data_IF_387898439095
#
_entry.id   IF_387898439095
#
_cell.length_a   1.000
_cell.length_b   1.000
_cell.length_c   1.000
_cell.angle_alpha   90.00
_cell.angle_beta   90.00
_cell.angle_gamma   90.00
#
_symmetry.space_group_name_H-M   'P 1'
#
loop_
_entity.id
_entity.type
_entity.pdbx_description
1 polymer ?
#
# COMPACT_ATOMS: atom_id res chain seq x y z
N UNK A 1 -6.64 -11.04 -14.34
CA UNK A 1 -7.49 -12.08 -14.73
C UNK A 1 -6.52 -13.99 -14.15
N UNK A 2 -4.82 -13.98 -14.15
CA UNK A 2 -4.44 -15.20 -14.31
C UNK A 2 -4.84 -15.45 -12.83
N UNK A 3 -4.47 -14.75 -11.49
CA UNK A 3 -5.02 -14.63 -10.33
C UNK A 3 -6.23 -15.05 -9.90
N UNK A 4 -7.46 -15.05 -10.98
CA UNK A 4 -8.47 -15.64 -10.57
C UNK A 4 -8.68 -17.11 -10.48
N UNK A 5 -7.76 -17.41 -11.66
CA UNK A 5 -8.06 -19.36 -11.50
C UNK A 5 -7.38 -19.93 -10.85
N UNK A 6 -6.36 -19.02 -10.35
CA UNK A 6 -5.07 -20.00 -9.84
C UNK A 6 -5.51 -19.98 -8.07
N UNK A 7 -5.96 -19.23 -7.40
CA UNK A 7 -6.71 -19.13 -6.22
C UNK A 7 -7.43 -20.73 -5.26
N UNK A 8 -7.80 -21.64 -6.33
CA UNK A 8 -8.72 -22.25 -6.13
C UNK A 8 -8.54 -23.96 -6.27
N UNK A 9 -7.71 -24.04 -6.17
CA UNK A 9 -7.43 -25.72 -6.25
C UNK A 9 -7.09 -26.55 -5.04
N UNK A 10 -7.15 -25.38 -3.36
CA UNK A 10 -7.36 -26.27 -2.78
C UNK A 10 -9.12 -27.08 -2.51
N UNK A 11 -9.13 -28.18 -2.86
CA UNK A 11 -10.27 -28.74 -2.16
C UNK A 11 -11.16 -28.72 -0.68
N UNK A 12 -11.60 -29.89 -0.70
CA UNK A 12 -12.20 -29.92 1.16
C UNK A 12 -11.09 -30.00 1.73
N UNK A 13 -10.02 -30.70 1.75
CA UNK A 13 -8.84 -31.22 1.86
C UNK A 13 -8.15 -29.98 2.74
N UNK A 14 -8.09 -29.02 2.03
CA UNK A 14 -7.65 -27.98 2.18
C UNK A 14 -8.50 -26.94 3.51
N UNK A 15 -9.63 -26.95 3.54
CA UNK A 15 -10.86 -26.32 4.99
C UNK A 15 -10.25 -27.46 6.01
N UNK A 16 -10.42 -28.67 5.74
CA UNK A 16 -10.13 -29.44 6.94
C UNK A 16 -8.85 -29.27 7.71
N UNK A 17 -7.96 -29.47 6.97
CA UNK A 17 -6.63 -28.92 7.50
C UNK A 17 -6.40 -27.70 8.27
N UNK A 18 -7.35 -26.79 7.59
CA UNK A 18 -7.00 -25.18 8.41
C UNK A 18 -7.94 -25.55 9.53
N UNK A 19 -9.22 -26.25 9.20
CA UNK A 19 -10.02 -26.30 11.04
C UNK A 19 -9.33 -27.34 11.65
N UNK A 20 -8.13 -28.23 11.06
CA UNK A 20 -7.53 -28.88 11.73
C UNK A 20 -6.44 -27.88 13.08
N UNK A 21 -6.19 -27.49 12.51
CA UNK A 21 -5.51 -25.54 12.66
C UNK A 21 -6.00 -24.80 13.92
N UNK A 22 -7.28 -25.03 13.66
CA UNK A 22 -8.09 -23.63 13.69
C UNK A 22 -8.21 -24.63 15.11
N UNK A 23 -9.15 -25.32 15.15
CA UNK A 23 -9.63 -26.07 16.59
C UNK A 23 -9.31 -27.17 16.99
N UNK A 24 -8.12 -27.88 16.08
CA UNK A 24 -7.26 -29.03 17.07
C UNK A 24 -7.77 -30.27 15.90
N UNK A 25 -6.96 -31.43 16.25
CA UNK A 25 -6.43 -32.12 15.35
C UNK A 25 -7.85 -33.18 14.63
N UNK A 26 -9.00 -33.01 15.95
CA UNK A 26 -10.12 -33.92 15.36
C UNK A 26 -10.92 -33.24 14.82
N UNK A 27 -10.92 -31.98 14.01
CA UNK A 27 -11.91 -30.94 13.24
C UNK A 27 -12.25 -31.91 11.85
N UNK A 28 -12.83 -32.34 11.37
CA UNK A 28 -13.71 -32.29 10.26
C UNK A 28 -14.86 -31.68 10.00
N UNK A 29 -14.40 -31.59 8.17
CA UNK A 29 -15.86 -30.30 7.84
C UNK A 29 -16.77 -31.42 7.45
N UNK A 30 -17.97 -30.89 7.63
CA UNK A 30 -18.78 -31.92 7.15
C UNK A 30 -19.66 -31.41 6.27
N UNK A 31 -19.79 -30.46 6.31
CA UNK A 31 -20.79 -29.75 4.97
C UNK A 31 -20.32 -27.99 4.66
N UNK A 32 -20.70 -27.69 3.33
CA UNK A 32 -19.88 -26.40 2.94
C UNK A 32 -21.34 -25.81 2.08
N UNK A 33 -22.10 -24.71 2.41
CA UNK A 33 -23.04 -23.93 1.41
C UNK A 33 -22.80 -22.65 1.04
N UNK A 34 -22.69 -22.12 -0.22
CA UNK A 34 -23.15 -21.03 -0.79
C UNK A 34 -24.21 -20.79 0.36
N UNK A 35 -24.19 -19.32 0.61
CA UNK A 35 -25.31 -18.83 1.75
C UNK A 35 -26.35 -18.50 0.67
N UNK A 36 -26.27 -17.49 -0.40
CA UNK A 36 -26.80 -16.42 -1.55
C UNK A 36 -27.75 -17.42 -2.34
N UNK A 37 -26.94 -18.63 -2.75
CA UNK A 37 -27.60 -19.86 -3.86
C UNK A 37 -28.12 -20.63 -3.06
N UNK A 38 -28.27 -20.80 -1.55
CA UNK A 38 -28.13 -22.26 -1.12
C UNK A 38 -27.81 -23.38 -1.72
N UNK A 39 -26.71 -23.53 -2.64
CA UNK A 39 -26.25 -24.91 -3.11
C UNK A 39 -24.81 -25.38 -2.15
N UNK A 40 -25.43 -26.63 -1.87
CA UNK A 40 -23.92 -27.25 -1.60
C UNK A 40 -22.82 -27.44 -2.45
N UNK A 41 -21.53 -26.95 -2.26
CA UNK A 41 -20.17 -27.88 -2.98
C UNK A 41 -19.83 -28.66 -2.17
N UNK A 42 -19.58 -29.84 -3.12
CA UNK A 42 -18.77 -30.83 -3.24
C UNK A 42 -17.24 -31.25 -3.36
N UNK A 43 -16.66 -32.14 -3.37
CA UNK A 43 -15.04 -31.88 -3.00
C UNK A 43 -14.32 -31.65 -4.46
N UNK A 44 -15.28 -31.64 -5.70
CA UNK A 44 -14.69 -31.31 -7.01
C UNK A 44 -14.94 -29.84 -7.28
N UNK A 45 -16.05 -29.47 -6.66
CA UNK A 45 -16.66 -28.64 -7.43
C UNK A 45 -16.30 -26.80 -6.04
N UNK A 46 -15.32 -27.02 -5.44
CA UNK A 46 -15.04 -25.84 -4.57
C UNK A 46 -14.07 -25.13 -5.47
N UNK A 47 -13.70 -25.47 -7.03
CA UNK A 47 -13.20 -24.80 -7.86
C UNK A 47 -13.83 -22.98 -7.90
N UNK A 48 -13.82 -22.43 -6.55
CA UNK A 48 -14.73 -20.94 -6.41
C UNK A 48 -15.54 -20.35 -5.38
N UNK A 49 -13.98 -20.43 -4.43
CA UNK A 49 -14.92 -19.21 -3.35
C UNK A 49 -14.79 -18.15 -4.14
N UNK A 50 -15.92 -17.84 -4.45
CA UNK A 50 -16.12 -16.44 -5.24
C UNK A 50 -15.79 -15.30 -4.30
N UNK A 51 -14.92 -14.23 -4.66
CA UNK A 51 -14.48 -12.84 -4.15
C UNK A 51 -16.47 -12.69 -3.88
N UNK A 52 -16.37 -12.09 -2.32
CA UNK A 52 -17.82 -11.66 -2.11
C UNK A 52 -18.97 -12.65 -1.55
N UNK A 53 -18.72 -13.36 -1.75
CA UNK A 53 -19.70 -14.62 -1.32
C UNK A 53 -19.19 -15.84 -0.37
N UNK A 54 -20.32 -15.25 1.00
CA UNK A 54 -20.55 -15.97 2.10
C UNK A 54 -20.78 -17.15 2.06
N UNK A 55 -20.21 -18.12 3.23
CA UNK A 55 -20.23 -19.74 2.55
C UNK A 55 -20.61 -20.28 4.34
N UNK A 56 -21.27 -20.89 4.07
CA UNK A 56 -22.05 -21.46 6.09
C UNK A 56 -20.82 -22.70 6.02
N UNK A 57 -20.14 -23.25 6.48
CA UNK A 57 -19.57 -24.29 6.96
C UNK A 57 -19.54 -24.79 7.87
N UNK A 58 -20.07 -26.11 8.24
CA UNK A 58 -20.41 -26.78 9.26
C UNK A 58 -19.03 -28.13 9.73
N UNK A 59 -18.42 -27.57 11.17
CA UNK A 59 -17.61 -28.60 11.31
C UNK A 59 -17.62 -28.98 12.26
N UNK A 60 -17.17 -30.67 12.48
CA UNK A 60 -17.35 -31.77 13.50
C UNK A 60 -15.90 -30.91 14.24
N UNK A 61 -16.34 -31.01 15.90
CA UNK A 61 -15.24 -30.64 16.65
C UNK A 61 -15.69 -31.58 18.46
N UNK A 62 -14.42 -32.59 18.40
CA UNK A 62 -15.09 -33.19 19.44
C UNK A 62 -16.42 -33.93 20.13
N UNK A 63 -17.01 -33.54 18.29
CA UNK A 63 -18.89 -34.27 18.65
C UNK A 63 -19.52 -33.29 18.54
N UNK A 64 -19.15 -32.03 18.89
CA UNK A 64 -20.53 -30.91 18.71
C UNK A 64 -19.80 -30.12 17.29
N UNK A 65 -21.28 -30.05 16.71
CA UNK A 65 -20.87 -29.61 14.77
C UNK A 65 -20.82 -27.78 15.53
N UNK A 66 -20.13 -26.90 14.96
CA UNK A 66 -19.59 -25.83 15.21
C UNK A 66 -20.20 -25.40 13.33
N UNK A 67 -21.19 -24.36 13.27
CA UNK A 67 -21.23 -23.31 12.15
C UNK A 67 -20.79 -22.27 12.20
N UNK A 68 -19.92 -22.09 10.95
CA UNK A 68 -18.83 -21.29 10.89
C UNK A 68 -19.26 -20.13 8.92
N UNK A 69 -19.27 -18.96 9.11
CA UNK A 69 -18.94 -18.30 7.74
C UNK A 69 -17.81 -18.27 7.22
N UNK A 70 -17.40 -18.67 6.08
CA UNK A 70 -16.34 -17.71 5.52
C UNK A 70 -16.42 -17.02 4.66
N UNK A 71 -15.73 -15.55 4.78
CA UNK A 71 -16.13 -14.40 3.64
C UNK A 71 -14.91 -14.09 3.14
N UNK A 72 -15.34 -12.90 1.95
CA UNK A 72 -13.94 -12.61 1.16
C UNK A 72 -14.32 -11.05 0.95
N UNK A 73 -13.36 -10.40 0.94
CA UNK A 73 -13.63 -9.26 0.57
C UNK A 73 -13.71 -8.61 -0.96
N UNK A 74 -14.35 -8.21 -1.84
CA UNK A 74 -14.58 -8.13 -3.44
C UNK A 74 -13.67 -7.39 -3.63
N UNK A 75 -12.72 -7.30 -4.85
CA UNK A 75 -11.41 -6.27 -5.45
C UNK A 75 -12.40 -5.26 -5.87
N UNK A 76 -12.66 -3.96 -5.54
CA UNK A 76 -13.67 -2.74 -5.85
C UNK A 76 -13.16 -1.05 -5.69
N UNK A 77 -13.43 -0.26 -6.11
CA UNK A 77 -12.87 0.70 -6.32
C UNK A 77 -13.01 1.86 -5.13
N UNK A 78 -13.13 1.17 -4.04
CA UNK A 78 -13.33 1.56 -2.12
C UNK A 78 -12.36 1.53 -1.43
N UNK A 79 -10.63 1.37 -2.05
CA UNK A 79 -10.07 0.24 -1.08
C UNK A 79 -9.86 -0.52 -0.84
N UNK A 80 -10.29 -1.46 -1.66
CA UNK A 80 -10.26 -2.80 -2.10
C UNK A 80 -9.92 -3.62 -3.24
N UNK A 81 -8.81 -2.83 -4.04
CA UNK A 81 -7.71 -2.77 -4.91
C UNK A 81 -7.41 -3.92 -4.69
N UNK A 82 -6.31 -4.01 -4.01
CA UNK A 82 -5.11 -4.32 -3.15
C UNK A 82 -5.12 -5.45 -2.74
N UNK A 83 -4.75 -6.74 -2.30
CA UNK A 83 -4.93 -7.66 -1.70
C UNK A 83 -4.58 -7.16 -0.23
N UNK A 84 -3.47 -6.27 0.06
CA UNK A 84 -3.08 -5.79 1.49
C UNK A 84 -4.22 -4.80 1.96
N UNK A 85 -4.81 -4.04 1.65
CA UNK A 85 -6.28 -3.31 1.42
C UNK A 85 -7.35 -4.44 1.82
N UNK A 86 -7.90 -5.66 1.54
CA UNK A 86 -8.62 -6.22 2.07
C UNK A 86 -7.78 -6.91 2.96
N UNK A 87 -6.57 -7.34 3.18
CA UNK A 87 -6.14 -7.67 4.40
C UNK A 87 -6.01 -6.56 5.37
N UNK A 88 -5.66 -5.48 5.51
CA UNK A 88 -5.98 -4.68 6.48
C UNK A 88 -7.23 -4.62 7.15
N UNK A 89 -8.34 -5.01 6.14
CA UNK A 89 -9.68 -4.64 6.44
C UNK A 89 -10.30 -5.87 7.34
N UNK A 90 -9.79 -7.09 6.83
CA UNK A 90 -9.98 -8.57 7.47
C UNK A 90 -9.29 -8.73 8.65
N UNK A 91 -8.04 -8.20 8.65
CA UNK A 91 -7.79 -7.80 10.54
C UNK A 91 -7.78 -7.57 11.07
N UNK A 92 -8.46 -6.06 11.00
CA UNK A 92 -9.02 -5.38 11.73
C UNK A 92 -10.28 -5.38 12.09
N UNK A 93 -11.25 -6.02 11.26
CA UNK A 93 -12.15 -7.19 11.73
C UNK A 93 -12.23 -7.98 13.13
N UNK A 94 -10.89 -8.97 12.84
CA UNK A 94 -10.55 -10.00 13.50
C UNK A 94 -10.50 -9.75 14.69
N UNK A 95 -9.88 -8.30 14.96
CA UNK A 95 -9.08 -8.01 16.40
C UNK A 95 -10.15 -7.08 16.81
N UNK A 96 -10.95 -6.12 16.08
CA UNK A 96 -12.08 -5.54 16.93
C UNK A 96 -14.09 -6.12 17.53
N UNK A 97 -14.10 -7.55 16.26
CA UNK A 97 -15.54 -7.94 16.32
C UNK A 97 -15.65 -8.42 17.98
N UNK A 98 -14.76 -8.85 18.67
CA UNK A 98 -15.07 -9.64 19.66
C UNK A 98 -15.03 -8.99 20.99
N UNK A 99 -14.94 -6.88 20.49
CA UNK A 99 -14.72 -6.10 21.43
C UNK A 99 -16.04 -5.28 21.30
N UNK A 100 -17.65 -5.89 20.82
CA UNK A 100 -18.45 -4.54 20.69
C UNK A 100 -19.33 -5.93 21.28
N UNK A 101 -19.71 -5.82 22.36
CA UNK A 101 -21.32 -6.37 22.77
C UNK A 101 -22.22 -6.69 21.36
N UNK A 102 -22.49 -7.64 21.96
CA UNK A 102 -24.02 -8.49 20.55
C UNK A 102 -23.62 -8.73 19.47
N UNK A 103 -21.97 -8.68 19.06
CA UNK A 103 -21.24 -8.68 17.62
C UNK A 103 -21.32 -9.75 17.80
N UNK A 104 -21.30 -9.97 16.05
CA UNK A 104 -21.05 -12.05 15.87
C UNK A 104 -18.95 -12.06 16.32
N UNK A 105 -18.92 -12.94 16.58
CA UNK A 105 -17.51 -13.04 17.32
C UNK A 105 -17.16 -13.81 15.70
N UNK A 106 -15.53 -13.14 15.88
CA UNK A 106 -14.83 -13.55 14.66
C UNK A 106 -13.68 -14.79 15.33
N UNK A 107 -13.88 -15.63 14.96
CA UNK A 107 -13.13 -17.20 15.37
C UNK A 107 -11.87 -17.29 14.74
N UNK A 108 -11.52 -16.62 13.46
CA UNK A 108 -10.15 -16.56 13.10
C UNK A 108 -9.99 -15.60 11.92
N UNK A 109 -8.98 -15.06 11.58
CA UNK A 109 -8.87 -14.54 10.01
C UNK A 109 -7.57 -14.99 9.40
N UNK A 110 -7.72 -15.32 8.06
CA UNK A 110 -6.88 -16.18 7.84
C UNK A 110 -6.37 -15.63 5.94
N UNK A 111 -5.58 -16.28 5.22
CA UNK A 111 -5.43 -16.05 3.34
C UNK A 111 -4.93 -17.16 3.24
N UNK A 112 -5.49 -16.69 2.26
CA UNK A 112 -5.07 -18.36 0.37
C UNK A 112 -3.43 -17.71 0.22
N UNK A 113 -2.82 -19.13 0.19
CA UNK A 113 -1.86 -19.26 0.06
C UNK A 113 -1.70 -19.17 -1.93
N UNK A 114 -0.42 -19.18 -2.31
CA UNK A 114 -0.10 -18.72 -4.01
C UNK A 114 -0.66 -20.78 -4.68
N UNK A 115 -0.62 -21.52 -3.39
CA UNK A 115 -0.87 -23.36 -4.38
C UNK A 115 -2.45 -23.04 -4.00
N UNK A 116 -3.23 -21.79 -3.23
CA UNK A 116 -4.60 -22.30 -3.56
C UNK A 116 -4.64 -22.71 -1.82
N UNK A 117 -4.00 -22.91 -0.59
CA UNK A 117 -4.29 -23.81 0.45
C UNK A 117 -4.93 -22.61 1.14
N UNK A 118 -5.72 -22.34 2.63
CA UNK A 118 -5.69 -21.86 3.24
C UNK A 118 -4.59 -21.86 4.26
N UNK A 119 -4.27 -20.61 4.87
CA UNK A 119 -3.47 -20.56 6.46
C UNK A 119 -4.15 -19.25 7.72
N UNK A 120 -4.08 -19.69 8.60
CA UNK A 120 -4.80 -19.13 9.77
C UNK A 120 -3.69 -18.20 10.02
N UNK A 121 -3.97 -16.87 10.17
CA UNK A 121 -3.30 -15.94 10.92
C UNK A 121 -4.35 -15.03 12.15
N UNK A 122 -4.87 -16.03 12.84
CA UNK A 122 -5.41 -14.63 14.37
C UNK A 122 -4.69 -15.42 15.54
N UNK A 123 -3.65 -16.18 15.39
CA UNK A 123 -2.88 -15.54 16.72
C UNK A 123 -1.56 -14.49 16.20
N UNK A 124 -1.44 -14.16 14.91
CA UNK A 124 -0.43 -13.21 14.72
C UNK A 124 -0.49 -11.65 15.54
N UNK A 125 0.10 -11.32 15.61
CA UNK A 125 0.16 -9.84 16.48
C UNK A 125 0.87 -8.77 15.67
N UNK A 126 2.14 -9.26 15.15
CA UNK A 126 2.67 -8.03 14.18
C UNK A 126 2.96 -8.83 13.28
N UNK A 127 3.03 -7.90 11.82
CA UNK A 127 3.58 -8.31 10.61
C UNK A 127 5.46 -7.32 10.30
N UNK A 128 6.06 -8.32 9.49
CA UNK A 128 7.76 -7.72 9.70
C UNK A 128 7.48 -8.21 8.35
N UNK A 129 8.83 -7.25 7.55
CA UNK A 129 9.59 -7.24 6.23
C UNK A 129 11.03 -7.81 7.00
N UNK A 130 11.41 -8.47 5.88
CA UNK A 130 12.98 -8.75 5.66
C UNK A 130 13.33 -8.18 4.38
N UNK A 131 13.84 -7.32 3.90
CA UNK A 131 14.75 -7.04 2.69
C UNK A 131 15.94 -7.28 2.61
N UNK A 132 16.49 -7.04 1.60
CA UNK A 132 18.24 -7.39 1.47
C UNK A 132 18.78 -6.47 1.88
N UNK A 133 19.87 -6.27 2.52
CA UNK A 133 20.97 -5.16 2.88
C UNK A 133 21.13 -4.40 1.92
N UNK A 134 21.10 -3.35 1.85
CA UNK A 134 21.54 -2.51 0.52
C UNK A 134 23.03 -1.47 1.22
N UNK A 135 24.06 -1.56 0.49
CA UNK A 135 24.71 -0.68 1.07
C UNK A 135 24.85 0.74 0.27
N UNK A 136 25.33 1.68 0.69
CA UNK A 136 25.45 3.31 0.03
C UNK A 136 25.16 4.01 1.10
N UNK A 137 25.28 5.60 0.59
CA UNK A 137 25.09 7.01 1.29
C UNK A 137 23.93 7.52 1.04
N UNK A 138 22.67 8.23 2.03
CA UNK A 138 21.86 8.50 1.13
C UNK A 138 22.20 9.90 0.24
N UNK A 139 21.35 10.23 -0.75
CA UNK A 139 21.40 11.27 -1.36
C UNK A 139 21.07 12.52 -0.98
N UNK A 140 20.51 12.71 0.27
CA UNK A 140 20.28 14.17 1.62
C UNK A 140 21.92 14.40 1.75
N UNK A 141 23.11 13.54 1.90
CA UNK A 141 24.25 14.11 2.31
C UNK A 141 24.66 14.78 1.11
N UNK A 142 24.92 14.34 -0.01
CA UNK A 142 25.12 14.92 -1.34
C UNK A 142 24.15 16.83 -1.57
N UNK A 143 23.41 16.90 -0.67
CA UNK A 143 22.95 18.05 -0.64
C UNK A 143 23.12 18.96 0.29
N UNK A 144 23.21 18.19 1.38
CA UNK A 144 24.20 19.18 2.64
C UNK A 144 25.75 19.28 2.05
N UNK A 145 26.36 18.68 1.46
CA UNK A 145 27.63 18.63 1.04
C UNK A 145 27.28 20.53 -0.18
N UNK A 146 26.54 19.87 -1.44
CA UNK A 146 26.45 21.02 -1.81
C UNK A 146 26.29 22.62 -1.40
N UNK A 147 25.42 22.93 -0.34
CA UNK A 147 24.97 23.77 0.32
C UNK A 147 26.32 24.07 1.18
N UNK A 148 27.37 23.34 1.90
CA UNK A 148 28.21 23.74 2.76
C UNK A 148 29.44 24.28 1.38
N UNK A 149 29.51 23.26 0.43
CA UNK A 149 30.44 24.16 -0.33
C UNK A 149 29.86 25.15 -1.24
N UNK A 150 28.74 25.33 -1.80
CA UNK A 150 27.99 26.81 -2.08
C UNK A 150 28.30 26.39 -3.19
N UNK A 151 28.69 25.49 -3.97
CA UNK A 151 28.79 24.63 -5.50
C UNK A 151 28.74 23.59 -6.10
N UNK A 152 28.33 23.32 -7.28
CA UNK A 152 28.21 21.87 -7.65
C UNK A 152 29.45 21.46 -8.24
N UNK A 153 29.69 19.80 -7.80
CA UNK A 153 30.77 19.23 -8.77
C UNK A 153 30.03 19.07 -10.06
N UNK A 154 30.75 17.65 -10.31
CA UNK A 154 30.39 17.44 -12.06
C UNK A 154 29.74 16.25 -11.46
N UNK A 155 30.17 15.24 -10.31
CA UNK A 155 29.37 14.28 -9.85
C UNK A 155 27.95 14.79 -9.02
N UNK A 156 27.89 15.63 -8.36
CA UNK A 156 26.31 16.19 -7.94
C UNK A 156 25.54 16.34 -9.27
N UNK A 157 26.07 16.62 -10.57
CA UNK A 157 25.20 16.53 -12.03
C UNK A 157 24.92 15.79 -12.30
N UNK A 158 26.14 14.96 -12.59
CA UNK A 158 25.71 13.32 -13.14
C UNK A 158 24.93 12.59 -12.03
N UNK A 159 24.64 12.50 -10.71
CA UNK A 159 23.86 12.14 -9.97
C UNK A 159 22.16 12.42 -10.06
N UNK A 160 21.96 13.67 -10.54
CA UNK A 160 20.86 14.61 -10.84
C UNK A 160 19.99 13.93 -11.79
N UNK A 161 20.90 13.73 -13.35
CA UNK A 161 20.93 13.96 -14.33
C UNK A 161 20.46 11.91 -14.17
N UNK A 162 21.25 10.81 -13.32
CA UNK A 162 21.00 9.71 -13.07
C UNK A 162 19.63 9.57 -12.33
N UNK A 163 19.29 10.36 -11.50
CA UNK A 163 17.67 10.06 -11.02
C UNK A 163 17.06 10.70 -11.91
N UNK A 164 17.40 11.51 -13.03
CA UNK A 164 16.41 12.10 -13.70
C UNK A 164 15.62 11.24 -14.52
N UNK A 165 16.94 10.71 -15.61
CA UNK A 165 17.08 9.11 -16.22
C UNK A 165 16.09 8.16 -15.67
N UNK A 166 16.15 7.69 -14.44
CA UNK A 166 15.45 7.01 -13.61
C UNK A 166 14.27 6.86 -13.42
N UNK A 167 13.73 8.33 -13.61
CA UNK A 167 12.44 8.31 -13.41
C UNK A 167 11.60 8.66 -14.92
N UNK A 168 12.47 8.76 -15.80
CA UNK A 168 11.94 8.72 -17.22
C UNK A 168 12.03 7.34 -17.35
N UNK A 169 12.91 6.46 -17.44
CA UNK A 169 12.41 5.02 -17.39
C UNK A 169 10.92 4.24 -16.80
N UNK A 170 10.92 4.40 -15.19
CA UNK A 170 10.00 4.33 -14.73
C UNK A 170 8.95 4.87 -14.62
N UNK A 171 8.43 5.90 -15.43
CA UNK A 171 7.55 6.79 -16.03
C UNK A 171 6.96 5.91 -17.10
N UNK A 172 7.86 5.69 -17.93
CA UNK A 172 7.95 5.34 -19.61
C UNK A 172 6.72 4.09 -19.45
N UNK A 173 6.56 3.13 -18.79
CA UNK A 173 5.29 2.40 -17.99
C UNK A 173 4.20 2.99 -17.55
N UNK A 174 3.46 2.81 -18.56
CA UNK A 174 1.86 3.45 -18.40
C UNK A 174 0.86 2.63 -17.78
N UNK A 175 -0.06 2.84 -16.77
CA UNK A 175 -1.04 1.93 -17.00
C UNK A 175 -2.31 1.99 -17.75
N UNK A 176 -2.02 0.92 -18.37
CA UNK A 176 -3.79 0.64 -19.23
C UNK A 176 -4.37 0.00 -18.70
N UNK A 177 -5.77 0.29 -18.23
CA UNK A 177 -6.51 0.11 -17.75
C UNK A 177 -6.88 0.56 -16.65
N UNK A 178 -6.08 1.40 -15.62
CA UNK A 178 -5.33 2.08 -14.28
C UNK A 178 -5.80 3.13 -13.86
N UNK A 179 -6.91 3.59 -14.60
CA UNK A 179 -7.31 4.94 -14.25
C UNK A 179 -7.71 4.71 -12.74
N UNK A 180 -8.64 3.58 -12.51
CA UNK A 180 -9.07 3.86 -11.51
C UNK A 180 -8.29 3.63 -10.03
N UNK A 181 -6.94 3.19 -10.24
CA UNK A 181 -5.42 3.47 -9.07
C UNK A 181 -5.08 5.00 -9.43
N UNK A 182 -4.80 5.76 -10.63
CA UNK A 182 -4.71 6.70 -10.53
C UNK A 182 -5.87 7.90 -9.41
N UNK A 183 -7.42 7.45 -9.59
CA UNK A 183 -7.85 8.78 -9.09
C UNK A 183 -7.77 7.79 -7.60
N UNK A 184 -7.36 6.98 -7.33
CA UNK A 184 -7.08 6.31 -5.86
C UNK A 184 -6.12 6.96 -4.83
N UNK A 185 -5.09 6.93 -6.19
CA UNK A 185 -3.51 7.52 -5.65
C UNK A 185 -3.51 8.85 -5.00
N UNK A 186 -4.45 9.73 -6.03
CA UNK A 186 -4.66 11.77 -5.60
C UNK A 186 -5.50 11.58 -4.25
N UNK A 187 -6.52 10.86 -4.10
CA UNK A 187 -7.20 11.16 -2.94
C UNK A 187 -6.75 9.97 -1.93
N UNK A 188 -5.81 9.36 -2.23
CA UNK A 188 -4.57 9.04 -0.59
C UNK A 188 -3.75 10.02 -0.41
N UNK A 189 -3.03 10.36 -2.06
CA UNK A 189 -1.89 11.99 -1.37
C UNK A 189 -2.67 12.53 -0.64
N UNK A 190 -3.82 13.27 -0.52
CA UNK A 190 -4.71 14.25 0.11
C UNK A 190 -5.03 13.68 1.45
N UNK A 191 -5.99 12.71 1.40
CA UNK A 191 -6.35 11.96 2.46
C UNK A 191 -5.71 10.61 3.72
N UNK A 192 -4.97 10.10 3.30
CA UNK A 192 -4.30 9.26 4.21
C UNK A 192 -2.90 10.02 4.80
N UNK A 193 -3.13 9.08 6.70
CA UNK A 193 -2.33 9.75 7.72
C UNK A 193 -0.83 9.71 7.54
N UNK A 194 -0.74 8.84 6.47
CA UNK A 194 0.51 8.88 6.42
C UNK A 194 0.82 10.37 5.12
N UNK A 195 0.47 10.91 4.60
CA UNK A 195 0.04 11.80 3.53
C UNK A 195 -0.53 13.55 3.80
N UNK A 196 -0.96 14.18 2.74
CA UNK A 196 -1.28 15.66 3.81
C UNK A 196 -1.78 15.94 4.78
N UNK A 197 -2.83 15.59 4.85
CA UNK A 197 -3.60 15.40 5.97
C UNK A 197 -2.84 14.96 7.02
N UNK A 198 -2.43 14.05 7.18
CA UNK A 198 -1.64 13.35 8.48
C UNK A 198 -0.74 14.01 8.85
N UNK A 199 0.12 14.58 8.21
CA UNK A 199 1.01 15.50 7.87
C UNK A 199 0.78 17.07 8.58
N UNK A 200 -0.19 17.27 8.12
CA UNK A 200 -0.96 18.19 8.62
C UNK A 200 -1.48 18.40 10.18
N UNK A 201 -2.13 16.72 10.56
CA UNK A 201 -2.51 17.03 11.87
C UNK A 201 -1.18 16.79 12.79
N UNK A 202 0.27 16.17 12.17
CA UNK A 202 1.45 16.58 13.02
C UNK A 202 1.72 17.70 13.54
N UNK A 203 1.38 18.79 13.24
CA UNK A 203 1.97 20.75 13.27
C UNK A 203 1.39 20.65 14.54
N UNK A 204 2.39 21.23 15.54
CA UNK A 204 2.11 21.90 17.11
C UNK A 204 1.27 22.85 16.27
N UNK A 205 0.33 22.80 17.76
CA UNK A 205 -0.66 24.47 17.44
C UNK A 205 0.41 25.76 18.16
N UNK A 206 0.26 26.96 17.58
CA UNK A 206 0.12 28.40 17.72
C UNK A 206 1.99 28.60 16.72
N UNK A 207 1.88 28.00 15.87
CA UNK A 207 3.51 27.96 14.76
C UNK A 207 2.95 28.92 13.98
N UNK A 208 3.81 30.56 14.23
CA UNK A 208 3.25 31.71 13.40
C UNK A 208 3.65 31.59 11.74
N UNK A 209 4.29 30.71 11.45
CA UNK A 209 4.97 30.47 9.46
C UNK A 209 4.07 29.40 9.20
N UNK A 210 3.13 28.81 9.98
CA UNK A 210 2.20 27.37 9.34
C UNK A 210 0.72 27.48 10.69
N UNK A 211 0.25 28.51 10.59
CA UNK A 211 -0.66 28.65 11.35
C UNK A 211 -1.99 28.02 10.51
N UNK A 212 -3.24 27.54 11.53
CA UNK A 212 -4.29 27.09 10.87
C UNK A 212 -4.77 27.61 10.36
N UNK A 213 -4.69 28.85 9.88
CA UNK A 213 -5.48 29.32 8.38
C UNK A 213 -4.56 28.54 7.20
N UNK A 214 -3.30 28.89 7.13
CA UNK A 214 -2.16 28.64 6.17
C UNK A 214 -2.29 26.93 5.79
N UNK A 215 -2.90 26.26 7.09
CA UNK A 215 -2.84 24.77 7.01
C UNK A 215 -3.84 24.57 6.05
N UNK A 216 -5.47 25.06 6.36
CA UNK A 216 -6.51 24.85 6.31
C UNK A 216 -6.28 25.25 5.00
N UNK A 217 -5.91 26.38 4.14
CA UNK A 217 -5.67 27.19 3.37
C UNK A 217 -4.84 25.36 1.71
N UNK A 218 -3.87 24.79 2.25
CA UNK A 218 -3.27 24.33 1.84
C UNK A 218 -4.13 22.81 1.63
N UNK A 219 -4.82 22.63 2.50
CA UNK A 219 -6.04 21.38 2.56
C UNK A 219 -7.40 21.98 0.90
N UNK A 220 -7.65 23.02 1.20
CA UNK A 220 -8.65 23.42 0.14
C UNK A 220 -8.26 23.89 -1.08
N UNK A 221 -6.97 23.76 -1.17
CA UNK A 221 -6.39 23.91 -2.61
C UNK A 221 -5.99 22.61 -3.11
N UNK A 222 -5.49 21.35 -2.31
CA UNK A 222 -5.42 20.22 -2.74
C UNK A 222 -6.77 19.71 -2.96
N UNK A 223 -7.98 19.88 -2.28
CA UNK A 223 -9.17 19.47 -2.51
C UNK A 223 -9.44 19.69 -4.03
N UNK A 224 -9.19 21.28 -4.59
CA UNK A 224 -9.63 21.80 -5.79
C UNK A 224 -8.71 20.64 -6.81
N UNK A 225 -7.15 20.83 -6.51
CA UNK A 225 -6.32 20.11 -7.50
C UNK A 225 -6.51 18.76 -7.59
N UNK A 226 -7.58 18.12 -6.63
CA UNK A 226 -7.95 16.76 -6.92
C UNK A 226 -8.91 16.90 -7.96
N UNK A 227 -9.55 17.79 -7.86
CA UNK A 227 -10.85 17.41 -9.25
C UNK A 227 -10.55 17.79 -10.12
N UNK A 228 -9.29 18.83 -10.33
CA UNK A 228 -8.44 18.21 -11.58
C UNK A 228 -7.65 17.45 -11.91
N UNK A 229 -7.19 16.95 -11.12
CA UNK A 229 -6.27 15.61 -11.46
C UNK A 229 -7.06 14.27 -11.67
N UNK A 230 -7.95 14.48 -10.87
CA UNK A 230 -8.66 13.00 -11.10
C UNK A 230 -9.35 12.76 -12.66
N UNK A 231 -9.85 13.94 -13.51
CA UNK A 231 -9.90 14.17 -14.97
C UNK A 231 -8.91 13.90 -15.96
N UNK A 232 -7.34 13.25 -15.31
CA UNK A 232 -6.10 12.96 -16.08
C UNK A 232 -5.77 11.75 -16.12
N UNK A 233 -6.64 10.92 -15.31
CA UNK A 233 -6.07 9.68 -15.19
C UNK A 233 -5.43 8.80 -16.21
N UNK A 234 -5.46 9.20 -17.67
CA UNK A 234 -4.83 8.70 -18.62
C UNK A 234 -3.36 8.69 -18.58
N UNK A 235 -2.72 9.93 -17.81
CA UNK A 235 -1.63 10.03 -17.03
C UNK A 235 -1.15 8.95 -16.51
N UNK A 236 -1.83 8.11 -15.73
CA UNK A 236 -1.14 6.86 -15.13
C UNK A 236 0.09 6.02 -15.56
N UNK A 237 0.75 6.31 -15.22
CA UNK A 237 2.23 5.29 -15.09
C UNK A 237 2.51 4.86 -13.74
N UNK A 238 3.92 3.95 -13.86
CA UNK A 238 4.17 3.35 -12.76
C UNK A 238 4.99 4.13 -12.00
N UNK A 239 5.28 4.74 -10.56
CA UNK A 239 5.31 5.64 -9.76
C UNK A 239 6.29 5.14 -8.78
N UNK A 240 7.15 6.03 -8.38
CA UNK A 240 7.59 4.94 -7.44
C UNK A 240 6.58 5.51 -5.63
N UNK A 241 6.17 7.13 -6.22
CA UNK A 241 5.23 7.13 -4.78
C UNK A 241 6.16 8.04 -3.70
N UNK A 242 7.30 7.61 -3.66
CA UNK A 242 8.20 8.47 -2.26
C UNK A 242 9.48 9.23 -2.64
N UNK A 243 9.89 9.11 -3.65
CA UNK A 243 11.32 9.86 -4.68
C UNK A 243 11.73 10.40 -4.29
N UNK A 244 12.15 10.72 -2.72
CA UNK A 244 13.08 12.15 -2.38
C UNK A 244 14.04 11.28 -1.57
N UNK A 245 15.53 12.42 -1.32
CA UNK A 245 16.85 12.07 -1.16
C UNK A 245 16.81 11.11 0.00
N UNK A 246 16.15 11.14 0.67
CA UNK A 246 16.28 9.98 2.15
C UNK A 246 16.32 8.65 1.61
N UNK A 247 15.55 8.44 0.56
CA UNK A 247 15.34 7.06 -0.04
C UNK A 247 15.95 6.67 -0.98
N UNK A 248 17.02 7.27 -1.36
CA UNK A 248 17.47 6.77 -2.27
C UNK A 248 19.49 6.84 -1.49
N UNK A 249 20.05 5.39 -1.92
CA UNK A 249 21.35 5.21 -1.53
C UNK A 249 22.28 5.53 -2.65
N UNK A 250 22.90 6.46 -2.69
CA UNK A 250 24.29 6.37 -3.72
C UNK A 250 25.35 5.37 -3.55
N UNK A 251 26.02 4.08 -3.91
CA UNK A 251 27.02 2.98 -3.34
C UNK A 251 28.41 4.11 -3.66
N UNK A 252 28.26 4.05 -5.69
CA UNK A 252 29.47 4.86 -5.98
C UNK A 252 28.95 5.39 -7.17
N UNK A 253 30.03 6.47 -8.00
CA UNK A 253 29.17 7.58 -8.82
C UNK A 253 27.88 7.41 -8.75
N UNK A 254 27.17 7.40 -10.10
CA UNK A 254 25.66 7.54 -10.51
C UNK A 254 24.79 5.58 -10.25
N UNK A 255 25.69 4.71 -9.53
CA UNK A 255 25.19 3.83 -8.60
C UNK A 255 24.29 3.96 -7.60
N UNK A 256 23.16 3.55 -7.44
CA UNK A 256 22.47 4.45 -6.56
C UNK A 256 21.06 2.64 -6.15
N UNK A 257 20.53 2.54 -5.14
CA UNK A 257 18.95 1.75 -4.75
C UNK A 257 18.28 2.88 -4.26
N UNK A 258 16.92 2.91 -4.94
CA UNK A 258 16.06 3.64 -3.60
C UNK A 258 15.16 2.40 -2.84
N UNK A 259 14.57 2.97 -1.66
CA UNK A 259 13.94 2.61 -0.95
C UNK A 259 12.64 2.84 -0.78
N UNK A 260 11.99 1.67 0.09
CA UNK A 260 10.30 2.71 1.05
C UNK A 260 9.30 2.86 -0.12
N UNK A 261 9.14 1.94 -1.21
CA UNK A 261 8.21 2.21 -2.05
C UNK A 261 5.93 2.11 -1.57
N UNK A 262 6.41 2.43 -0.46
CA UNK A 262 4.79 1.70 0.46
C UNK A 262 3.77 2.74 -0.35
N UNK A 263 4.24 3.86 -0.78
CA UNK A 263 3.08 4.53 -0.98
C UNK A 263 2.04 4.54 -2.59
N UNK A 264 2.38 3.00 -3.05
CA UNK A 264 1.95 2.28 -4.34
C UNK A 264 2.45 2.60 -5.70
N UNK A 265 1.63 1.43 -6.67
CA UNK A 265 2.85 1.42 -7.48
C UNK A 265 2.58 2.59 -9.24
N UNK A 266 1.26 2.91 -9.02
CA UNK A 266 0.16 3.64 -9.72
C UNK A 266 0.19 5.03 -9.56
N UNK A 267 0.94 5.85 -10.39
CA UNK A 267 0.01 7.30 -9.84
C UNK A 267 0.39 8.46 -11.19
N UNK A 268 0.45 9.87 -10.54
CA UNK A 268 1.27 10.74 -11.81
C UNK A 268 2.11 10.98 -11.32
N UNK A 269 3.23 10.66 -12.39
CA UNK A 269 4.49 11.23 -12.80
C UNK A 269 5.08 12.33 -11.84
N UNK A 270 3.95 13.59 -12.47
CA UNK A 270 4.57 14.68 -11.43
C UNK A 270 4.70 14.68 -9.81
N UNK A 271 4.12 13.57 -8.83
CA UNK A 271 4.29 13.17 -7.63
C UNK A 271 5.49 12.86 -7.72
N UNK A 272 6.20 11.87 -8.13
CA UNK A 272 7.65 11.59 -8.00
C UNK A 272 9.09 13.16 -8.29
N UNK A 273 8.40 14.07 -9.52
CA UNK A 273 9.17 14.92 -9.72
C UNK A 273 9.29 15.44 -8.78
N UNK A 274 8.29 16.24 -8.30
CA UNK A 274 7.39 17.18 -7.40
C UNK A 274 8.19 17.19 -5.83
N UNK A 275 8.55 15.26 -5.47
CA UNK A 275 8.73 14.84 -4.49
C UNK A 275 10.59 15.15 -4.04
N UNK A 276 10.90 14.98 -5.16
CA UNK A 276 12.32 15.70 -5.45
C UNK A 276 12.36 17.12 -5.39
N UNK A 277 12.10 17.49 -6.57
CA UNK A 277 12.61 18.76 -6.79
C UNK A 277 12.48 19.87 -5.44
N UNK A 278 11.22 19.79 -4.78
CA UNK A 278 11.15 20.12 -3.85
C UNK A 278 12.09 20.67 -2.78
N UNK A 279 13.00 19.35 -3.23
CA UNK A 279 14.51 19.32 -1.85
C UNK A 279 15.11 20.61 -2.68
N UNK A 280 15.58 20.62 -3.80
CA UNK A 280 16.29 21.53 -4.02
C UNK A 280 16.16 22.85 -3.99
N UNK A 281 15.07 23.44 -3.85
CA UNK A 281 14.25 24.62 -3.62
C UNK A 281 14.31 24.78 -2.20
N UNK A 282 13.83 23.46 -1.33
CA UNK A 282 14.33 23.78 0.43
C UNK A 282 15.70 24.55 0.75
N UNK A 283 16.93 23.11 -0.22
CA UNK A 283 18.01 23.34 0.00
C UNK A 283 18.53 24.50 0.05
N UNK A 284 17.91 25.59 -1.14
CA UNK A 284 18.42 26.70 -1.68
C UNK A 284 17.58 28.06 -0.95
N UNK A 285 15.98 27.90 -0.21
CA UNK A 285 16.03 28.59 0.49
C UNK A 285 16.46 28.71 2.09
N UNK A 286 16.98 27.64 2.30
CA UNK A 286 18.10 26.85 3.47
C UNK A 286 19.50 27.85 3.51
N UNK A 287 20.18 27.68 1.89
CA UNK A 287 21.16 28.13 2.29
C UNK A 287 21.49 29.54 2.35
N UNK A 288 20.16 30.40 1.13
CA UNK A 288 20.79 31.60 0.38
C UNK A 288 19.31 32.71 0.60
N UNK A 289 17.90 32.21 1.56
CA UNK A 289 17.11 32.90 1.24
C UNK A 289 16.02 32.52 -0.05
N UNK A 290 16.46 32.35 -0.56
CA UNK A 290 16.30 32.85 -1.92
C UNK A 290 16.47 31.41 -3.32
N UNK A 291 15.70 31.28 -4.10
CA UNK A 291 16.14 30.30 -5.27
C UNK A 291 17.50 30.52 -5.85
N UNK A 292 18.52 30.27 -6.24
CA UNK A 292 19.42 30.94 -6.20
C UNK A 292 20.78 29.19 -6.74
N UNK A 293 21.60 29.44 -7.64
CA UNK A 293 22.97 28.44 -7.90
C UNK A 293 23.18 28.62 -6.17
N UNK A 294 24.31 26.95 -6.31
CA UNK A 294 23.97 26.21 -6.89
C UNK A 294 22.90 25.06 -7.06
N UNK A 295 21.76 25.04 -6.39
CA UNK A 295 20.53 24.68 -6.12
C UNK A 295 19.36 24.86 -7.60
N UNK A 296 19.25 26.13 -8.20
CA UNK A 296 18.73 26.63 -9.27
C UNK A 296 19.17 25.52 -10.47
N UNK A 297 20.04 25.20 -10.29
CA UNK A 297 20.68 24.45 -11.77
C UNK A 297 20.30 22.40 -11.48
N UNK A 298 19.89 22.30 -10.21
CA UNK A 298 19.48 20.96 -10.42
C UNK A 298 18.04 21.01 -10.47
#
# INVERSE_FOLDING_TARGET
MAIMGMILSGGLESLERYFREVYGPNAEVLRVLEIPSGKERSGMDLKGFGYGIPYLIEVSVNGEIKKVVLETIRPEGFGHEHFSDRAQILLWQHSAFNNLPKHVRSIDVGAFTARGTLKSLGDCREFFIITEFVDGKPYYLDLEAIKARGELSNLDVERCLALSNYLVEVHSVKGVGLEPLYIRRARELIGHGECIMGLIDSYPPGLEYADEGTLMEIERKCIEWRWRLKKKAYRCARVHGDFHPWNILFREGTDFTVLDRSRGEWGEPADDLAAMTINYLFYSLQAYGEIKDPFKRL
#
